data_IF_865461573411
#
_entry.id   IF_865461573411
#
_cell.length_a   1.000
_cell.length_b   1.000
_cell.length_c   1.000
_cell.angle_alpha   90.00
_cell.angle_beta   90.00
_cell.angle_gamma   90.00
#
_symmetry.space_group_name_H-M   'P 1'
#
loop_
_entity.id
_entity.type
_entity.pdbx_description
1 polymer ?
#
# COMPACT_ATOMS: atom_id res chain seq x y z
N UNK A 1 -2.36 0.15 16.87
CA UNK A 1 -2.68 0.73 15.44
C UNK A 1 -3.56 2.14 15.77
N UNK A 2 -3.35 3.02 15.24
CA UNK A 2 -4.83 4.48 15.53
C UNK A 2 -4.37 4.85 14.11
N UNK A 3 -5.83 5.35 13.77
CA UNK A 3 -5.82 5.72 12.31
C UNK A 3 -6.65 7.14 12.37
N UNK A 4 -6.26 8.19 12.21
CA UNK A 4 -6.91 9.49 12.43
C UNK A 4 -7.04 10.18 10.54
N UNK A 5 -7.81 10.72 10.72
CA UNK A 5 -7.88 12.24 9.58
C UNK A 5 -7.51 13.39 10.46
N UNK A 6 -6.57 14.15 9.42
CA UNK A 6 -5.90 15.19 9.67
C UNK A 6 -6.25 15.84 8.37
N UNK A 7 -6.82 17.59 7.70
CA UNK A 7 -6.59 17.58 6.64
C UNK A 7 -6.36 17.13 5.36
N UNK A 8 -7.45 16.35 5.18
CA UNK A 8 -7.48 15.19 4.09
C UNK A 8 -6.46 14.21 3.93
N UNK A 9 -5.43 14.27 4.75
CA UNK A 9 -4.56 13.44 5.25
C UNK A 9 -5.14 11.90 5.92
N UNK A 10 -4.71 10.93 5.95
CA UNK A 10 -5.11 9.70 6.66
C UNK A 10 -3.61 9.16 7.61
N UNK A 11 -3.02 9.22 8.69
CA UNK A 11 -2.24 9.32 9.30
C UNK A 11 -2.10 7.96 10.48
N UNK A 12 -1.49 7.15 9.71
CA UNK A 12 -1.14 5.47 10.49
C UNK A 12 -0.01 5.70 11.69
N UNK A 13 -0.21 4.97 12.71
CA UNK A 13 0.91 5.32 14.03
C UNK A 13 0.88 3.99 14.58
N UNK A 14 2.49 3.19 14.41
CA UNK A 14 3.09 2.59 14.49
C UNK A 14 3.98 2.65 15.50
N UNK A 15 4.88 1.54 16.34
CA UNK A 15 5.44 1.88 17.33
C UNK A 15 7.22 2.56 17.22
N UNK A 16 7.28 2.84 15.82
CA UNK A 16 8.95 2.94 15.49
C UNK A 16 8.19 4.02 14.40
N UNK A 17 7.14 4.48 13.91
CA UNK A 17 6.69 5.28 12.30
C UNK A 17 5.01 5.39 12.78
N UNK A 18 5.45 6.80 11.98
CA UNK A 18 4.39 7.64 11.97
C UNK A 18 4.25 7.64 10.53
N UNK A 19 3.21 6.88 9.69
CA UNK A 19 2.78 7.41 8.17
C UNK A 19 1.65 8.06 8.08
N UNK A 20 1.92 8.98 6.81
CA UNK A 20 1.08 9.94 6.74
C UNK A 20 0.94 9.51 4.99
N UNK A 21 -0.43 9.39 4.82
CA UNK A 21 -0.64 9.29 3.31
C UNK A 21 -1.72 10.76 2.72
N UNK A 22 -0.49 11.41 1.62
CA UNK A 22 -1.26 12.48 1.12
C UNK A 22 -2.20 11.99 0.73
N UNK A 23 -3.24 13.46 -0.19
CA UNK A 23 -4.07 13.38 -0.52
C UNK A 23 -4.40 12.69 -2.09
N UNK A 24 -3.44 12.52 -2.69
CA UNK A 24 -3.01 11.89 -4.03
C UNK A 24 -3.22 10.58 -3.80
N UNK A 25 -2.74 10.09 -2.90
CA UNK A 25 -2.37 8.77 -2.88
C UNK A 25 -3.96 8.15 -2.10
N UNK A 26 -4.71 8.89 -1.30
CA UNK A 26 -5.75 8.29 -1.39
C UNK A 26 -6.80 8.40 -2.18
N UNK A 27 -6.52 9.25 -3.35
CA UNK A 27 -7.25 9.28 -4.86
C UNK A 27 -6.82 8.01 -5.68
N UNK A 28 -5.81 7.87 -5.39
CA UNK A 28 -5.18 6.69 -6.37
C UNK A 28 -6.16 5.58 -5.72
N UNK A 29 -6.10 5.37 -4.38
CA UNK A 29 -6.51 3.98 -3.84
C UNK A 29 -8.24 4.62 -4.03
N UNK A 30 -8.91 5.57 -3.91
CA UNK A 30 -10.47 5.85 -4.19
C UNK A 30 -11.07 5.31 -5.31
N UNK A 31 -9.85 5.53 -6.23
CA UNK A 31 -10.13 5.01 -7.49
C UNK A 31 -10.26 3.87 -8.31
N UNK A 32 -9.64 3.13 -7.38
CA UNK A 32 -9.27 1.68 -7.90
C UNK A 32 -10.49 0.69 -6.49
N UNK A 33 -11.28 0.78 -6.18
CA UNK A 33 -12.37 0.39 -4.88
C UNK A 33 -12.62 -0.34 -5.46
N UNK A 34 -12.79 -1.78 -4.71
CA UNK A 34 -13.89 -2.72 -5.46
C UNK A 34 -15.13 -2.83 -5.94
N UNK A 35 -15.99 -1.31 -6.38
CA UNK A 35 -17.54 -0.77 -6.22
C UNK A 35 -18.36 -2.18 -6.74
N UNK A 36 -18.17 -2.91 -7.58
CA UNK A 36 -18.84 -3.35 -8.69
C UNK A 36 -18.24 -5.27 -8.38
N UNK A 37 -19.99 -5.92 -8.18
CA UNK A 37 -19.34 -7.14 -8.38
C UNK A 37 -18.60 -7.63 -9.31
N UNK A 38 -17.94 -6.92 -10.44
CA UNK A 38 -17.06 -7.80 -11.27
C UNK A 38 -15.66 -7.05 -11.35
N UNK A 39 -15.54 -5.70 -10.19
CA UNK A 39 -14.30 -4.93 -10.11
C UNK A 39 -13.32 -6.14 -9.58
N UNK A 40 -12.46 -6.35 -10.66
CA UNK A 40 -11.36 -7.12 -9.89
C UNK A 40 -10.26 -6.64 -8.87
N UNK A 41 -9.79 -6.82 -8.40
CA UNK A 41 -8.79 -6.71 -7.35
C UNK A 41 -7.57 -5.86 -8.18
N UNK A 42 -7.65 -4.42 -7.35
CA UNK A 42 -6.59 -3.46 -7.83
C UNK A 42 -4.81 -3.19 -6.73
N UNK A 43 -3.95 -3.09 -7.08
CA UNK A 43 -3.24 -3.16 -6.43
C UNK A 43 -1.85 -2.43 -6.99
N UNK A 44 -0.88 -1.90 -6.17
CA UNK A 44 0.09 -1.07 -6.42
C UNK A 44 1.32 -1.04 -5.50
N UNK A 45 2.08 -0.36 -5.64
CA UNK A 45 3.49 0.20 -4.74
C UNK A 45 3.26 1.02 -4.10
N UNK A 46 3.85 1.68 -3.31
CA UNK A 46 4.22 2.72 -2.03
C UNK A 46 5.21 3.39 -2.15
N UNK A 47 5.19 4.88 -2.26
CA UNK A 47 6.65 5.20 -1.87
C UNK A 47 6.74 6.75 -1.47
N UNK A 48 7.55 6.49 -0.56
CA UNK A 48 7.52 7.53 0.34
C UNK A 48 8.80 8.60 0.79
N UNK A 49 9.03 10.16 0.72
CA UNK A 49 9.30 10.29 1.42
C UNK A 49 9.60 10.45 3.24
N UNK A 50 10.84 9.82 3.35
CA UNK A 50 11.30 9.61 4.95
C UNK A 50 12.44 10.74 5.48
N UNK A 51 11.80 11.22 6.92
CA UNK A 51 12.55 12.20 7.40
C UNK A 51 12.03 11.41 9.21
N UNK A 52 13.17 10.90 9.83
CA UNK A 52 13.70 10.23 11.14
C UNK A 52 12.27 9.29 11.15
N UNK A 53 11.56 9.11 11.96
CA UNK A 53 10.68 7.94 12.06
C UNK A 53 9.15 8.66 11.07
N UNK A 54 9.45 9.43 10.85
CA UNK A 54 7.44 9.94 9.56
C UNK A 54 8.18 9.71 8.53
N UNK A 55 6.96 8.50 7.87
CA UNK A 55 6.83 8.27 6.02
C UNK A 55 5.66 9.14 5.50
N UNK A 56 6.29 9.79 4.59
CA UNK A 56 4.92 10.57 3.81
C UNK A 56 5.07 10.04 2.29
N UNK A 57 3.63 9.03 2.97
CA UNK A 57 3.52 8.68 1.26
C UNK A 57 2.87 9.35 0.43
N UNK A 58 3.51 9.70 -0.20
CA UNK A 58 3.51 10.49 -1.48
C UNK A 58 3.03 10.29 -2.82
N UNK A 59 3.55 8.82 -2.85
CA UNK A 59 3.24 8.35 -4.38
C UNK A 59 1.82 7.02 -4.24
N UNK A 60 1.67 6.60 -5.14
CA UNK A 60 0.82 5.19 -5.30
C UNK A 60 0.70 4.76 -6.82
N UNK A 61 1.44 4.08 -7.34
CA UNK A 61 1.31 3.58 -8.36
C UNK A 61 -0.17 2.53 -8.38
N UNK A 62 -1.21 2.16 -9.65
CA UNK A 62 -1.80 1.38 -9.52
C UNK A 62 -1.56 0.61 -10.59
N UNK A 63 -3.22 -0.27 -11.03
CA UNK A 63 -2.53 -1.67 -11.36
C UNK A 63 -2.38 -1.40 -12.98
N UNK A 64 -1.75 -2.70 -13.36
CA UNK A 64 -0.78 -2.40 -14.50
C UNK A 64 -1.84 -3.52 -15.46
N UNK A 65 -1.59 -3.47 -16.79
CA UNK A 65 -2.57 -4.12 -17.58
C UNK A 65 -1.46 -5.39 -18.05
N UNK A 66 -0.34 -5.49 -17.03
CA UNK A 66 0.28 -6.83 -17.47
C UNK A 66 0.28 -7.45 -15.55
N UNK A 67 -0.36 -7.06 -14.76
CA UNK A 67 -0.65 -7.87 -13.75
C UNK A 67 -1.93 -8.87 -13.88
N UNK A 68 -1.58 -9.94 -13.38
CA UNK A 68 -2.68 -10.71 -13.30
C UNK A 68 -3.80 -10.79 -12.16
N UNK A 69 -5.13 -10.56 -12.78
CA UNK A 69 -6.06 -10.05 -11.40
C UNK A 69 -7.42 -10.64 -11.69
N UNK A 70 -7.75 -11.24 -10.62
CA UNK A 70 -9.42 -11.12 -10.65
C UNK A 70 -9.93 -11.34 -9.29
N UNK A 71 -11.21 -11.16 -8.85
CA UNK A 71 -11.75 -10.56 -7.96
C UNK A 71 -11.46 -10.69 -6.54
N UNK A 72 -10.49 -11.92 -6.38
CA UNK A 72 -9.99 -12.24 -4.83
C UNK A 72 -8.14 -12.40 -5.12
N UNK A 73 -7.89 -11.94 -6.19
CA UNK A 73 -6.37 -12.46 -6.30
C UNK A 73 -6.02 -11.39 -6.98
N UNK A 74 -4.21 -10.93 -6.74
CA UNK A 74 -3.64 -10.08 -7.56
C UNK A 74 -2.42 -10.49 -7.44
N UNK A 75 -1.97 -10.58 -8.72
CA UNK A 75 -0.57 -11.10 -9.17
C UNK A 75 0.46 -9.80 -9.45
N UNK A 76 1.25 -9.25 -9.04
CA UNK A 76 2.22 -8.30 -9.71
C UNK A 76 2.93 -8.67 -10.64
N UNK A 77 2.73 -7.71 -11.73
CA UNK A 77 4.32 -7.99 -12.72
C UNK A 77 5.56 -7.11 -11.90
N UNK A 78 6.12 -8.41 -11.47
CA UNK A 78 7.33 -7.84 -10.50
C UNK A 78 8.85 -7.21 -11.65
N UNK A 79 8.96 -7.85 -12.41
CA UNK A 79 9.86 -6.51 -13.55
C UNK A 79 9.04 -5.53 -13.56
N UNK A 80 8.14 -4.87 -13.86
CA UNK A 80 7.49 -3.70 -13.55
C UNK A 80 7.42 -3.19 -12.42
N UNK A 81 6.96 -3.33 -11.12
CA UNK A 81 7.63 -3.29 -10.16
C UNK A 81 9.25 -2.82 -9.97
N UNK A 82 10.08 -3.74 -9.98
CA UNK A 82 11.45 -3.03 -9.75
C UNK A 82 11.33 -1.59 -10.59
N UNK A 83 11.49 -1.73 -11.91
CA UNK A 83 11.33 -1.02 -12.89
C UNK A 83 10.86 0.30 -12.23
N UNK A 84 10.21 0.89 -11.43
CA UNK A 84 8.89 1.67 -10.86
C UNK A 84 9.96 1.82 -9.50
N UNK A 85 9.99 1.12 -8.68
CA UNK A 85 11.28 1.17 -7.64
C UNK A 85 12.15 2.09 -8.04
N UNK A 86 13.07 1.20 -9.01
CA UNK A 86 14.15 2.08 -9.57
C UNK A 86 14.12 3.27 -9.94
N UNK A 87 13.27 4.01 -10.38
CA UNK A 87 12.33 5.19 -11.20
C UNK A 87 12.51 6.30 -9.45
N UNK A 88 11.41 5.74 -8.92
CA UNK A 88 10.96 6.62 -7.85
C UNK A 88 12.49 6.87 -6.98
N UNK A 89 13.10 5.84 -6.98
CA UNK A 89 14.43 5.81 -5.97
C UNK A 89 15.27 6.65 -6.44
N UNK A 90 15.57 6.99 -7.52
CA UNK A 90 16.45 8.08 -8.67
C UNK A 90 15.68 9.26 -8.62
N UNK A 91 14.43 9.52 -8.28
CA UNK A 91 13.70 10.71 -7.54
C UNK A 91 13.52 11.40 -6.13
N UNK A 92 14.52 10.23 -5.45
CA UNK A 92 14.22 10.35 -3.62
C UNK A 92 13.32 10.19 -3.13
N UNK A 93 12.16 8.73 -3.75
CA UNK A 93 11.48 8.15 -3.18
C UNK A 93 11.80 7.02 -2.69
N UNK A 94 11.63 6.18 -1.64
CA UNK A 94 11.48 5.35 -0.63
C UNK A 94 10.35 4.12 -1.22
N UNK A 95 10.99 2.71 -1.60
CA UNK A 95 9.66 2.06 -1.57
C UNK A 95 9.34 1.76 -0.26
N UNK A 96 7.93 1.83 0.37
CA UNK A 96 7.66 1.49 1.69
C UNK A 96 6.51 -0.05 1.71
N UNK A 97 6.02 -0.03 0.15
CA UNK A 97 5.68 -2.00 0.38
C UNK A 97 3.97 -1.77 -0.21
N UNK A 98 3.57 -1.91 -0.12
CA UNK A 98 2.53 -2.19 -1.40
C UNK A 98 0.91 -1.79 -0.95
N UNK A 99 -0.16 -2.11 -1.91
CA UNK A 99 -1.19 -2.00 -1.15
C UNK A 99 -2.38 -2.47 -2.50
N UNK A 100 -3.07 -3.42 -1.89
CA UNK A 100 -4.30 -3.64 -2.60
C UNK A 100 -5.76 -3.66 -1.94
N UNK A 101 -6.74 -3.84 -2.92
CA UNK A 101 -8.29 -3.61 -2.52
C UNK A 101 -9.08 -4.99 -2.12
N UNK A 102 -9.79 -5.02 -1.35
CA UNK A 102 -10.81 -6.19 -0.82
C UNK A 102 -12.26 -5.12 -0.86
N UNK A 103 -13.24 -6.13 -1.62
CA UNK A 103 -14.51 -6.07 -1.39
C UNK A 103 -15.54 -5.54 -0.39
N UNK A 104 -14.39 -5.64 0.61
CA UNK A 104 -14.80 -5.60 1.98
C UNK A 104 -15.21 -3.95 2.14
N UNK A 105 -16.32 -3.66 3.29
CA UNK A 105 -16.43 -2.21 3.58
C UNK A 105 -15.07 -1.76 4.37
N UNK A 106 -15.21 -2.45 5.63
CA UNK A 106 -13.62 -2.54 6.67
C UNK A 106 -13.13 -3.72 6.08
N UNK A 107 -11.73 -3.77 5.09
CA UNK A 107 -11.06 -4.67 5.36
C UNK A 107 -10.19 -5.16 6.34
N UNK A 108 -9.63 -6.54 5.93
CA UNK A 108 -8.80 -7.18 7.01
C UNK A 108 -7.78 -8.15 5.83
N UNK A 109 -6.77 -8.27 6.24
CA UNK A 109 -5.83 -8.64 5.66
C UNK A 109 -6.16 -10.82 5.77
N UNK A 110 -5.86 -11.32 4.22
CA UNK A 110 -6.02 -12.72 4.23
C UNK A 110 -5.04 -13.15 5.24
N UNK A 111 -4.61 -14.36 5.45
CA UNK A 111 -3.34 -14.85 5.57
C UNK A 111 -2.44 -14.94 4.40
N UNK A 112 -2.29 -15.13 3.24
CA UNK A 112 -1.67 -15.15 2.01
C UNK A 112 -1.29 -13.74 1.85
N UNK A 113 -2.07 -12.53 2.17
CA UNK A 113 -1.53 -11.58 2.59
C UNK A 113 -0.35 -11.05 3.43
N UNK A 114 -0.46 -11.57 4.69
CA UNK A 114 0.41 -11.80 5.90
C UNK A 114 1.63 -12.02 5.18
N UNK A 115 1.63 -13.48 4.74
CA UNK A 115 2.83 -14.84 4.21
C UNK A 115 3.65 -14.03 3.27
N UNK A 116 2.78 -13.55 2.34
CA UNK A 116 3.27 -12.89 1.66
C UNK A 116 4.30 -11.51 1.51
N UNK A 117 3.82 -10.65 2.35
CA UNK A 117 5.19 -9.48 3.12
C UNK A 117 5.69 -10.10 3.81
N UNK A 118 5.54 -10.54 4.02
CA UNK A 118 6.72 -11.44 5.69
C UNK A 118 7.73 -12.02 4.59
N UNK A 119 7.40 -12.89 3.30
CA UNK A 119 8.76 -13.58 2.46
C UNK A 119 9.28 -12.08 1.89
N UNK A 120 8.29 -11.06 1.21
CA UNK A 120 9.33 -9.86 0.68
C UNK A 120 10.33 -9.39 1.67
N UNK A 121 9.75 -8.85 3.17
CA UNK A 121 10.69 -8.51 4.12
C UNK A 121 11.86 -9.14 4.13
N UNK A 122 11.68 -10.62 4.41
CA UNK A 122 12.91 -11.84 4.87
C UNK A 122 13.60 -11.96 3.43
N UNK A 123 13.38 -11.96 2.64
CA UNK A 123 13.76 -12.37 1.02
C UNK A 123 14.64 -10.77 0.41
N UNK A 124 14.17 -9.57 0.64
CA UNK A 124 14.39 -8.53 -0.19
C UNK A 124 15.45 -8.13 0.49
N UNK A 125 16.68 -6.97 -0.20
CA UNK A 125 17.10 -6.52 0.32
C UNK A 125 16.39 -5.38 0.65
N UNK A 126 15.83 -4.40 1.54
CA UNK A 126 15.24 -3.32 1.73
C UNK A 126 16.01 -1.96 1.93
N UNK A 127 15.65 -1.15 1.58
CA UNK A 127 16.19 0.29 2.01
C UNK A 127 15.53 1.11 3.10
N UNK A 128 14.79 0.40 3.69
CA UNK A 128 13.51 1.01 4.77
C UNK A 128 14.12 -0.55 5.87
N UNK A 129 13.48 0.24 7.30
CA UNK A 129 13.51 -1.05 7.99
C UNK A 129 12.23 -1.99 8.36
N UNK A 130 11.42 -1.74 7.47
CA UNK A 130 10.37 -2.79 6.87
C UNK A 130 9.33 -2.09 6.07
N UNK A 131 8.31 -3.11 5.68
CA UNK A 131 7.13 -2.47 4.70
C UNK A 131 5.37 -2.28 5.01
N UNK A 132 5.13 -1.76 4.41
CA UNK A 132 3.48 -1.64 4.34
C UNK A 132 3.15 -2.45 4.03
N UNK A 133 1.97 -2.75 4.59
CA UNK A 133 0.58 -3.72 3.91
C UNK A 133 -0.25 -3.04 3.70
N UNK A 134 -0.65 -2.17 2.79
CA UNK A 134 -1.88 -1.60 3.18
C UNK A 134 -3.10 -2.23 2.73
N UNK A 135 -4.85 -2.37 3.05
CA UNK A 135 -5.88 -3.06 2.16
C UNK A 135 -6.84 -1.92 1.89
N UNK A 136 -6.87 -1.47 0.96
CA UNK A 136 -8.43 -0.67 0.92
C UNK A 136 -10.03 -1.19 0.14
N UNK A 137 -10.90 -0.90 1.28
CA UNK A 137 -11.92 -1.33 1.21
C UNK A 137 -13.42 -0.81 0.98
N UNK A 138 -14.12 -0.80 1.15
CA UNK A 138 -15.14 0.40 0.06
C UNK A 138 -15.86 1.29 1.43
N UNK A 139 -15.92 1.39 2.85
CA UNK A 139 -16.07 2.78 3.36
C UNK A 139 -15.15 3.73 3.35
N UNK A 140 -16.18 4.80 3.64
CA UNK A 140 -14.57 6.04 3.42
C UNK A 140 -13.21 5.83 4.21
N UNK A 141 -12.62 6.88 4.42
CA UNK A 141 -11.38 6.77 4.62
C UNK A 141 -11.91 7.46 6.42
N UNK A 142 -11.29 7.22 7.56
CA UNK A 142 -9.94 6.08 7.43
C UNK A 142 -10.38 4.65 8.08
N UNK A 143 -12.04 4.51 7.71
CA UNK A 143 -12.35 2.79 8.24
C UNK A 143 -12.09 1.87 6.73
N UNK A 144 -12.05 2.20 5.78
CA UNK A 144 -11.68 1.71 4.36
C UNK A 144 -10.12 1.43 4.09
N UNK A 145 -9.36 2.22 5.08
CA UNK A 145 -7.93 1.55 5.21
C UNK A 145 -7.44 0.72 5.93
N UNK A 146 -7.27 -0.48 5.91
CA UNK A 146 -6.04 -1.08 6.79
C UNK A 146 -4.78 -0.84 6.36
N UNK A 147 -3.95 -0.88 7.72
CA UNK A 147 -2.70 -1.02 7.29
C UNK A 147 -2.12 -2.22 8.32
N UNK A 148 -0.84 -2.30 8.09
CA UNK A 148 0.39 -2.95 9.13
C UNK A 148 1.70 -2.99 8.22
N UNK A 149 2.29 -3.00 9.70
CA UNK A 149 3.80 -2.39 9.48
C UNK A 149 4.63 -3.65 9.72
N UNK A 150 5.53 -4.15 8.31
CA UNK A 150 6.34 -5.45 8.93
C UNK A 150 7.69 -5.27 9.03
N UNK A 151 8.07 -5.57 9.99
CA UNK A 151 9.86 -5.16 10.21
C UNK A 151 10.63 -6.63 9.89
N UNK A 152 11.65 -6.16 8.97
CA UNK A 152 12.84 -7.10 9.19
C UNK A 152 13.60 -7.61 10.01
#
# INVERSE_FOLDING_TARGET
MAIDLDRDTVVATFHRITVRFSPMVLEVFDLHRQRRWWSKEAGGQLFAKIDGGVWFVQSATGPRSTDRRGRFHFWPDRRSEQLEINQHFASGFHYVGDWHTHPQDIPSPSASDILSIESVVKESTLHTPGLLLCIIGLAPFPAGLYTSYHAG
#
